data_IF_635867878957
#
_entry.id   IF_635867878957
#
_cell.length_a   1.000
_cell.length_b   1.000
_cell.length_c   1.000
_cell.angle_alpha   90.00
_cell.angle_beta   90.00
_cell.angle_gamma   90.00
#
_symmetry.space_group_name_H-M   'P 1'
#
loop_
_entity.id
_entity.type
_entity.pdbx_description
1 polymer ?
#
# COMPACT_ATOMS: atom_id res chain seq x y z
N UNK A 1 13.04 1.12 -38.98
CA UNK A 1 12.17 -0.10 -38.42
C UNK A 1 12.74 -0.55 -37.29
N UNK A 2 12.77 -0.07 -36.24
CA UNK A 2 12.27 -0.59 -34.59
C UNK A 2 11.62 -1.37 -34.47
N UNK A 3 12.37 -3.13 -34.48
CA UNK A 3 11.98 -4.39 -34.07
C UNK A 3 10.69 -4.09 -32.68
N UNK A 4 9.38 -4.04 -32.89
CA UNK A 4 8.48 -4.79 -31.30
C UNK A 4 9.57 -5.84 -30.85
N UNK A 5 10.23 -5.78 -29.80
CA UNK A 5 10.84 -6.71 -28.85
C UNK A 5 9.51 -7.22 -28.34
N UNK A 6 9.48 -8.84 -28.65
CA UNK A 6 8.09 -9.43 -28.56
C UNK A 6 7.74 -9.48 -27.10
N UNK A 7 6.63 -8.94 -26.42
CA UNK A 7 6.02 -8.69 -25.00
C UNK A 7 6.90 -10.13 -24.84
N UNK A 8 7.59 -10.25 -24.01
CA UNK A 8 7.31 -11.97 -22.94
C UNK A 8 6.35 -11.24 -22.23
N UNK A 9 5.67 -13.15 -22.15
CA UNK A 9 4.93 -13.41 -21.24
C UNK A 9 4.48 -12.70 -20.28
N UNK A 10 3.23 -12.19 -19.56
CA UNK A 10 3.04 -11.77 -18.44
C UNK A 10 3.61 -12.21 -17.55
N UNK A 11 4.57 -12.16 -16.13
CA UNK A 11 4.61 -12.94 -15.13
C UNK A 11 3.46 -13.49 -14.59
N UNK A 12 3.44 -14.79 -14.16
CA UNK A 12 2.54 -15.25 -13.63
C UNK A 12 2.38 -14.87 -11.85
N UNK A 13 1.09 -14.58 -11.98
CA UNK A 13 0.89 -13.80 -10.67
C UNK A 13 0.53 -15.21 -9.61
N UNK A 14 1.41 -14.63 -8.20
CA UNK A 14 1.63 -16.00 -7.23
C UNK A 14 1.39 -15.34 -5.76
N UNK A 15 1.00 -14.26 -5.28
CA UNK A 15 1.24 -13.44 -4.53
C UNK A 15 0.30 -14.37 -3.05
N UNK A 16 1.23 -14.87 -2.20
CA UNK A 16 0.37 -15.34 -1.07
C UNK A 16 0.99 -15.25 0.46
N UNK A 17 1.91 -14.47 0.51
CA UNK A 17 2.35 -13.59 1.29
C UNK A 17 3.53 -12.46 1.18
N UNK A 18 3.91 -11.64 2.47
CA UNK A 18 4.78 -10.89 2.28
C UNK A 18 6.26 -10.66 2.36
N UNK A 19 6.44 -11.84 2.57
CA UNK A 19 7.99 -12.56 2.67
C UNK A 19 8.60 -13.47 1.93
N UNK A 20 7.92 -13.67 0.72
CA UNK A 20 8.49 -14.79 0.21
C UNK A 20 9.47 -14.02 -1.02
N UNK A 21 10.08 -15.01 -1.61
CA UNK A 21 11.27 -14.48 -2.56
C UNK A 21 10.65 -13.56 -3.61
N UNK A 22 10.46 -11.78 -3.52
CA UNK A 22 9.94 -11.38 -4.73
C UNK A 22 11.01 -11.59 -5.99
N UNK A 23 9.66 -11.65 -7.27
CA UNK A 23 10.57 -12.14 -8.17
C UNK A 23 10.12 -10.85 -9.24
N UNK A 24 8.84 -9.55 -9.33
CA UNK A 24 8.67 -9.37 -9.94
C UNK A 24 7.50 -8.26 -8.83
N UNK A 25 8.56 -6.59 -9.61
CA UNK A 25 7.00 -5.73 -9.06
C UNK A 25 6.88 -4.67 -9.24
N UNK A 26 5.32 -4.00 -9.44
CA UNK A 26 5.37 -2.74 -9.26
C UNK A 26 6.00 -1.24 -8.63
N UNK A 27 7.32 -1.04 -9.28
CA UNK A 27 7.73 0.25 -8.42
C UNK A 27 7.23 1.48 -8.97
N UNK A 28 6.42 2.60 -8.05
CA UNK A 28 6.57 3.72 -8.48
C UNK A 28 6.95 4.30 -9.24
N UNK A 29 7.22 6.15 -9.45
CA UNK A 29 8.26 6.94 -10.12
C UNK A 29 7.87 7.90 -9.51
N UNK A 30 9.10 8.67 -9.08
CA UNK A 30 8.98 10.31 -8.87
C UNK A 30 9.20 11.66 -10.22
N UNK A 31 9.29 10.78 -11.12
CA UNK A 31 9.81 11.35 -12.42
C UNK A 31 7.91 12.76 -12.57
N UNK A 32 8.45 13.66 -13.15
CA UNK A 32 7.14 14.73 -12.94
C UNK A 32 6.06 15.00 -12.08
N UNK A 33 6.70 14.60 -10.85
CA UNK A 33 5.65 14.20 -9.61
C UNK A 33 4.64 15.88 -9.70
N UNK A 34 5.77 16.98 -10.01
CA UNK A 34 5.18 17.92 -9.71
C UNK A 34 5.53 18.84 -8.38
N UNK A 35 5.68 20.36 -8.35
CA UNK A 35 5.57 21.04 -7.51
C UNK A 35 5.12 20.78 -6.14
N UNK A 36 5.81 21.03 -4.87
CA UNK A 36 5.42 21.11 -3.07
C UNK A 36 4.09 21.24 -3.15
N UNK A 37 3.23 20.21 -2.87
CA UNK A 37 1.69 20.98 -2.24
C UNK A 37 1.81 22.22 -1.55
N UNK A 38 0.49 22.50 -1.40
CA UNK A 38 0.13 23.46 -0.52
C UNK A 38 -0.33 22.62 0.49
N UNK A 39 -0.20 22.88 2.02
CA UNK A 39 -0.70 22.69 2.86
C UNK A 39 -1.89 21.83 2.96
N UNK A 40 -3.41 22.57 2.72
CA UNK A 40 -4.46 22.27 2.58
C UNK A 40 -4.90 21.42 1.61
N UNK A 41 -3.91 21.35 0.47
CA UNK A 41 -4.12 19.42 -0.38
C UNK A 41 -3.04 18.27 -0.30
N UNK A 42 -2.64 18.65 0.89
CA UNK A 42 -1.79 17.51 1.45
C UNK A 42 -2.94 16.05 2.14
N UNK A 43 -2.82 14.75 1.75
CA UNK A 43 -3.30 13.28 1.74
C UNK A 43 -3.35 13.07 3.21
N UNK A 44 -2.09 13.31 3.99
CA UNK A 44 -1.57 12.49 5.03
C UNK A 44 -1.01 13.61 5.97
N UNK A 45 -0.75 13.37 7.50
CA UNK A 45 -0.43 14.28 8.57
C UNK A 45 1.07 14.77 8.54
N UNK A 46 1.99 13.53 7.93
CA UNK A 46 3.42 13.82 7.80
C UNK A 46 3.76 14.40 6.75
N UNK A 47 3.02 14.45 5.28
CA UNK A 47 3.01 15.76 4.75
C UNK A 47 2.81 16.88 4.76
N UNK A 48 1.63 17.19 5.15
CA UNK A 48 1.11 18.49 5.85
C UNK A 48 2.38 18.84 6.60
N UNK A 49 2.80 18.14 8.01
CA UNK A 49 3.72 18.30 8.86
C UNK A 49 4.95 18.67 8.07
N UNK A 50 5.64 18.07 7.13
CA UNK A 50 6.70 18.30 6.65
C UNK A 50 6.78 19.74 5.15
N UNK A 51 5.70 20.10 4.80
CA UNK A 51 5.03 21.28 4.10
C UNK A 51 5.38 22.55 4.68
N UNK A 52 4.66 22.54 5.95
CA UNK A 52 4.68 23.79 7.21
C UNK A 52 6.10 23.67 7.17
N UNK A 53 6.54 22.70 7.55
CA UNK A 53 8.14 22.39 8.26
C UNK A 53 9.29 23.49 7.07
N UNK A 54 8.88 23.38 5.75
CA UNK A 54 9.90 23.43 4.45
C UNK A 54 10.72 22.55 4.56
N UNK A 55 10.57 21.40 4.74
CA UNK A 55 11.18 19.59 4.49
C UNK A 55 10.50 18.88 3.66
N UNK A 56 9.36 19.52 3.19
CA UNK A 56 8.64 18.37 2.13
C UNK A 56 9.99 18.06 1.01
N UNK A 57 9.97 16.62 0.60
CA UNK A 57 11.33 16.64 -0.40
C UNK A 57 10.82 17.14 -1.39
N UNK A 58 12.22 17.73 -2.55
CA UNK A 58 11.77 18.34 -3.84
C UNK A 58 11.65 16.71 -4.64
N UNK A 59 11.12 17.12 -6.09
CA UNK A 59 11.33 15.76 -7.06
C UNK A 59 12.56 15.39 -7.09
N UNK A 60 13.71 16.06 -7.49
CA UNK A 60 14.98 15.23 -7.16
C UNK A 60 15.26 14.87 -5.96
N UNK A 61 15.41 14.90 -4.89
CA UNK A 61 14.97 13.74 -3.97
C UNK A 61 14.47 12.97 -3.89
N UNK A 62 13.20 12.68 -3.86
CA UNK A 62 12.37 11.75 -4.22
C UNK A 62 12.97 10.70 -6.09
N UNK A 63 13.36 11.58 -6.55
CA UNK A 63 14.61 10.31 -7.98
C UNK A 63 15.57 9.76 -7.21
N UNK A 64 16.20 10.64 -6.51
CA UNK A 64 17.34 9.98 -5.69
C UNK A 64 16.83 8.48 -4.92
N UNK A 65 16.19 9.01 -4.13
CA UNK A 65 15.35 7.58 -3.18
C UNK A 65 15.22 6.59 -3.79
N UNK A 66 14.14 6.71 -4.79
CA UNK A 66 13.42 5.61 -5.97
C UNK A 66 14.79 5.12 -6.49
N UNK A 67 15.95 5.52 -7.10
CA UNK A 67 16.83 4.96 -8.05
C UNK A 67 17.94 4.34 -7.36
N UNK A 68 18.34 4.67 -5.46
CA UNK A 68 18.33 3.85 -4.90
C UNK A 68 17.84 2.38 -4.60
N UNK A 69 16.46 2.42 -4.13
CA UNK A 69 15.30 1.17 -4.06
C UNK A 69 15.45 0.72 -5.58
N UNK A 70 15.43 1.07 -6.52
CA UNK A 70 15.31 0.16 -8.09
C UNK A 70 16.78 -0.44 -8.25
N UNK A 71 18.02 0.10 -7.58
CA UNK A 71 19.28 -0.58 -7.22
C UNK A 71 19.42 -1.58 -6.54
N UNK A 72 18.51 -1.96 -5.31
CA UNK A 72 18.28 -2.80 -4.60
C UNK A 72 16.98 -4.05 -5.24
N UNK A 73 16.61 -3.93 -6.14
CA UNK A 73 15.65 -4.82 -6.59
C UNK A 73 16.58 -5.31 -7.84
N UNK A 74 17.49 -4.40 -8.56
CA UNK A 74 18.26 -5.36 -9.84
C UNK A 74 19.29 -6.05 -8.91
N UNK A 75 19.92 -5.84 -8.11
CA UNK A 75 21.15 -6.51 -7.32
C UNK A 75 20.38 -8.06 -6.70
N UNK A 76 19.15 -8.26 -6.54
CA UNK A 76 18.21 -9.21 -6.30
C UNK A 76 17.80 -10.02 -7.60
N UNK A 77 18.29 -9.35 -8.75
CA UNK A 77 17.45 -10.14 -9.45
C UNK A 77 15.77 -10.18 -9.86
N UNK A 78 15.20 -8.91 -9.06
CA UNK A 78 13.84 -8.62 -9.58
C UNK A 78 13.71 -7.76 -10.32
N UNK A 79 12.31 -8.40 -11.26
CA UNK A 79 12.18 -7.70 -12.81
C UNK A 79 11.55 -6.64 -11.75
N UNK A 80 11.49 -5.36 -12.36
CA UNK A 80 10.90 -4.18 -12.44
C UNK A 80 9.79 -3.50 -13.32
N UNK A 81 8.57 -3.68 -12.66
CA UNK A 81 7.44 -2.78 -13.51
C UNK A 81 7.55 -1.39 -12.81
N UNK A 82 7.32 -0.12 -14.59
CA UNK A 82 7.59 1.12 -14.34
C UNK A 82 5.88 1.68 -14.61
N UNK A 83 5.35 1.88 -13.79
CA UNK A 83 3.76 3.02 -14.42
C UNK A 83 4.23 3.86 -15.57
N UNK A 84 2.94 4.04 -16.19
CA UNK A 84 3.36 5.45 -17.64
C UNK A 84 3.58 6.83 -16.77
N UNK A 85 4.50 7.45 -16.98
CA UNK A 85 5.17 8.67 -16.49
C UNK A 85 3.53 9.86 -16.86
N UNK A 86 3.35 10.27 -15.62
CA UNK A 86 1.70 11.45 -16.00
C UNK A 86 1.97 12.92 -15.32
N UNK A 87 2.09 13.79 -15.92
CA UNK A 87 2.63 15.31 -15.69
C UNK A 87 2.01 15.66 -14.20
N UNK A 88 2.93 16.08 -13.38
CA UNK A 88 2.26 17.09 -12.32
C UNK A 88 1.49 15.36 -11.45
N UNK A 89 1.38 14.38 -11.35
CA UNK A 89 1.45 13.31 -10.55
C UNK A 89 1.86 12.73 -9.86
N UNK A 90 1.80 12.62 -8.27
CA UNK A 90 2.37 11.88 -7.24
C UNK A 90 2.13 10.33 -7.69
N UNK A 91 3.33 9.43 -8.34
CA UNK A 91 3.14 8.06 -8.56
C UNK A 91 3.92 7.31 -7.51
N UNK A 92 4.24 7.71 -6.36
CA UNK A 92 5.63 7.31 -5.73
C UNK A 92 4.66 5.72 -5.15
N UNK A 93 3.77 5.80 -5.10
CA UNK A 93 2.90 4.68 -3.90
C UNK A 93 2.28 4.12 -4.68
N UNK A 94 2.65 3.21 -5.81
CA UNK A 94 2.16 2.31 -6.68
C UNK A 94 1.29 1.05 -5.47
N UNK A 95 1.83 0.56 -4.47
CA UNK A 95 0.54 -0.34 -4.11
C UNK A 95 -0.40 0.31 -3.82
N UNK A 96 -0.73 1.52 -3.03
CA UNK A 96 -1.62 1.88 -3.30
C UNK A 96 -3.25 1.95 -3.99
N UNK A 97 -2.60 1.75 -5.32
CA UNK A 97 -3.72 2.01 -6.15
C UNK A 97 -3.78 0.49 -6.91
N UNK A 98 -3.12 -0.33 -6.32
CA UNK A 98 -3.53 -1.52 -7.24
C UNK A 98 -2.67 -3.07 -6.55
N UNK A 99 -3.36 -3.73 -5.86
CA UNK A 99 -2.36 -5.04 -4.95
C UNK A 99 -2.76 -6.36 -5.33
N UNK A 100 -2.04 -7.40 -5.40
CA UNK A 100 -1.88 -8.66 -5.57
C UNK A 100 -2.50 -9.22 -4.55
N UNK A 101 -3.57 -10.36 -4.58
CA UNK A 101 -3.81 -11.39 -3.77
C UNK A 101 -4.16 -12.64 -4.45
N UNK A 102 -3.13 -14.09 -4.58
CA UNK A 102 -2.96 -14.93 -5.16
C UNK A 102 -2.85 -14.86 -6.46
N UNK A 103 -3.61 -15.35 -7.54
CA UNK A 103 -3.43 -14.91 -9.34
C UNK A 103 -4.29 -13.36 -9.44
N UNK A 104 -4.87 -12.93 -8.61
CA UNK A 104 -5.60 -11.59 -8.69
C UNK A 104 -4.94 -10.61 -8.81
N UNK A 105 -5.49 -9.89 -9.65
CA UNK A 105 -5.10 -7.74 -9.35
C UNK A 105 -6.26 -7.41 -8.99
N UNK A 106 -6.25 -6.60 -7.59
CA UNK A 106 -7.52 -6.06 -7.24
C UNK A 106 -7.10 -4.59 -7.13
N UNK A 107 -7.58 -3.95 -8.40
CA UNK A 107 -7.87 -2.63 -8.72
C UNK A 107 -8.77 -1.66 -7.52
N UNK A 108 -7.65 -0.83 -6.68
CA UNK A 108 -8.20 -0.27 -5.33
C UNK A 108 -9.19 0.93 -5.60
N UNK A 109 -10.19 1.19 -5.03
CA UNK A 109 -10.91 2.08 -5.02
C UNK A 109 -10.49 3.22 -3.80
N UNK A 110 -9.42 3.97 -4.63
CA UNK A 110 -8.61 5.26 -3.61
C UNK A 110 -9.92 6.25 -3.82
N UNK A 111 -8.60 7.14 -2.58
CA UNK A 111 -8.93 8.79 -2.61
C UNK A 111 -9.35 9.18 -3.62
N UNK A 112 -10.56 9.81 -4.07
CA UNK A 112 -11.03 10.77 -5.05
C UNK A 112 -9.79 11.74 -5.71
N UNK A 113 -9.40 12.27 -5.02
CA UNK A 113 -7.99 13.19 -5.21
C UNK A 113 -6.95 12.40 -6.01
N UNK A 114 -6.55 10.81 -5.88
CA UNK A 114 -5.81 10.23 -6.29
C UNK A 114 -6.21 9.42 -7.96
N UNK A 115 -7.51 9.23 -7.65
CA UNK A 115 -7.89 8.72 -9.25
C UNK A 115 -7.18 8.60 -10.52
N UNK A 116 -6.22 9.71 -10.71
CA UNK A 116 -5.55 10.16 -11.85
C UNK A 116 -4.26 8.90 -12.03
N UNK A 117 -3.55 8.70 -10.90
CA UNK A 117 -2.94 7.70 -10.61
C UNK A 117 -2.99 6.25 -11.74
N UNK A 118 -4.35 5.73 -11.60
CA UNK A 118 -4.75 4.70 -12.31
C UNK A 118 -4.21 4.69 -13.75
N UNK A 119 -4.35 5.73 -14.63
CA UNK A 119 -4.35 5.88 -16.08
C UNK A 119 -2.55 5.79 -16.41
N UNK A 120 -1.61 5.67 -15.42
CA UNK A 120 -0.58 5.18 -14.88
C UNK A 120 -0.36 3.85 -15.21
N UNK A 121 -1.41 2.72 -14.71
CA UNK A 121 -1.70 1.71 -14.70
C UNK A 121 -1.71 0.55 -16.37
N UNK A 122 -2.57 1.53 -16.61
CA UNK A 122 -3.34 1.34 -18.12
C UNK A 122 -2.78 0.01 -18.96
N UNK A 123 -1.80 0.46 -19.42
CA UNK A 123 -0.65 -0.13 -20.09
C UNK A 123 -0.50 -1.57 -19.26
N UNK A 124 0.04 -1.50 -18.16
CA UNK A 124 0.31 -2.38 -17.77
C UNK A 124 -0.47 -3.59 -17.37
N UNK A 125 -1.72 -3.33 -16.50
CA UNK A 125 -3.09 -3.94 -16.68
C UNK A 125 -3.71 -4.62 -17.46
N UNK A 126 -3.33 -4.01 -18.82
CA UNK A 126 -4.46 -4.29 -20.24
C UNK A 126 -3.23 -5.74 -20.67
N UNK A 127 -2.27 -6.09 -19.97
CA UNK A 127 -1.35 -7.27 -20.37
C UNK A 127 -1.80 -8.63 -19.38
N UNK A 128 -2.74 -8.42 -18.57
CA UNK A 128 -3.33 -9.24 -17.60
C UNK A 128 -4.82 -9.75 -18.41
N UNK A 129 -4.91 -10.94 -18.01
CA UNK A 129 -6.37 -11.61 -18.64
C UNK A 129 -7.41 -10.94 -17.76
N UNK A 130 -8.74 -10.63 -18.20
CA UNK A 130 -9.67 -9.87 -17.88
C UNK A 130 -10.58 -10.81 -16.41
N UNK A 131 -10.33 -11.79 -16.43
CA UNK A 131 -10.23 -12.80 -15.17
C UNK A 131 -9.88 -12.38 -13.99
N UNK A 132 -8.21 -12.20 -14.11
CA UNK A 132 -7.48 -11.87 -13.22
C UNK A 132 -7.51 -10.20 -12.54
N UNK A 133 -8.13 -9.78 -13.13
CA UNK A 133 -8.71 -7.89 -12.57
C UNK A 133 -9.45 -7.91 -11.85
N UNK A 134 -9.82 -7.53 -10.43
CA UNK A 134 -10.79 -7.17 -10.14
C UNK A 134 -10.97 -5.98 -9.76
N UNK A 135 -12.44 -5.25 -9.91
CA UNK A 135 -12.78 -4.07 -9.43
C UNK A 135 -13.85 -4.47 -8.73
N UNK A 136 -13.61 -3.90 -7.28
CA UNK A 136 -14.88 -4.01 -6.43
C UNK A 136 -15.48 -2.58 -6.04
N UNK A 137 -17.10 -3.31 -6.02
CA UNK A 137 -17.96 -2.41 -5.89
C UNK A 137 -17.79 -0.70 -5.38
N UNK A 138 -18.13 0.56 -5.79
CA UNK A 138 -18.04 1.47 -5.43
C UNK A 138 -17.58 2.34 -3.98
N UNK A 139 -18.70 1.53 -3.36
CA UNK A 139 -18.70 1.53 -2.10
C UNK A 139 -17.30 0.95 -1.18
N UNK A 140 -16.78 0.36 -1.87
CA UNK A 140 -15.64 -0.79 -0.87
C UNK A 140 -14.64 0.05 -1.09
N UNK A 141 -14.16 0.96 -0.19
CA UNK A 141 -12.62 2.12 -0.54
C UNK A 141 -11.81 0.98 -0.20
N UNK A 142 -10.87 0.78 -0.36
CA UNK A 142 -9.73 0.14 0.22
C UNK A 142 -8.19 0.67 -0.75
N UNK A 143 -7.30 0.74 -0.26
CA UNK A 143 -5.68 0.97 -0.45
C UNK A 143 -4.62 0.00 -0.28
N UNK A 144 -4.08 -0.67 -1.08
CA UNK A 144 -3.11 -1.45 -1.20
C UNK A 144 -2.37 -1.56 0.61
N UNK A 145 -1.66 -0.43 0.58
CA UNK A 145 -1.09 -0.33 2.01
C UNK A 145 -1.77 -0.95 3.39
N UNK A 146 -3.20 -1.08 3.17
CA UNK A 146 -4.22 -1.40 4.15
C UNK A 146 -4.33 -3.02 4.02
N UNK A 147 -3.40 -3.74 2.90
CA UNK A 147 -3.67 -5.36 2.71
C UNK A 147 -2.47 -5.71 2.71
N UNK A 148 -2.50 -6.20 3.83
CA UNK A 148 -1.11 -7.43 4.27
C UNK A 148 -1.52 -9.05 3.81
N UNK A 149 -0.78 -9.66 3.24
CA UNK A 149 -0.91 -11.03 3.25
C UNK A 149 0.04 -11.54 3.96
N UNK A 150 -0.58 -12.86 4.68
CA UNK A 150 0.29 -13.87 5.46
C UNK A 150 -0.28 -15.25 5.64
N UNK A 151 -0.20 -16.10 3.96
CA UNK A 151 -0.28 -17.35 4.21
C UNK A 151 -2.29 -17.07 3.43
N UNK A 152 -3.07 -18.36 4.78
CA UNK A 152 -3.68 -18.32 4.81
C UNK A 152 -4.54 -17.15 5.32
N UNK A 153 -4.45 -15.87 5.63
CA UNK A 153 -5.29 -14.89 6.29
C UNK A 153 -4.88 -13.37 5.65
N UNK A 154 -5.29 -12.90 5.01
CA UNK A 154 -5.37 -11.49 4.64
C UNK A 154 -5.94 -10.64 5.88
N UNK A 155 -4.83 -9.65 6.38
CA UNK A 155 -4.78 -8.86 7.33
C UNK A 155 -5.10 -7.50 6.52
N UNK A 156 -6.30 -6.56 7.34
CA UNK A 156 -6.79 -5.89 6.58
C UNK A 156 -7.30 -4.58 7.80
N UNK A 157 -6.10 -3.31 7.47
CA UNK A 157 -6.61 -1.93 7.98
C UNK A 157 -7.89 -1.23 7.90
N UNK A 158 -8.37 -0.80 8.82
CA UNK A 158 -9.96 -0.24 8.47
C UNK A 158 -9.97 0.73 9.40
N UNK A 159 -11.05 1.69 8.88
CA UNK A 159 -11.36 2.29 9.62
C UNK A 159 -13.19 2.37 9.77
N UNK A 160 -13.72 2.41 10.81
CA UNK A 160 -14.90 1.76 10.55
C UNK A 160 -16.24 2.46 10.99
N UNK A 161 -15.67 4.19 11.03
CA UNK A 161 -16.37 5.42 10.89
C UNK A 161 -16.75 5.41 10.14
N UNK A 162 -17.34 6.89 9.44
CA UNK A 162 -17.46 7.84 8.02
C UNK A 162 -16.25 8.18 7.38
N UNK A 163 -16.23 7.13 6.14
CA UNK A 163 -14.75 7.44 5.55
C UNK A 163 -14.40 9.27 5.21
N UNK A 164 -13.71 9.34 4.24
CA UNK A 164 -13.38 10.52 4.35
C UNK A 164 -13.86 11.90 5.00
N UNK A 165 -15.21 12.03 5.07
CA UNK A 165 -15.71 13.04 5.35
C UNK A 165 -15.42 13.28 7.14
N UNK A 166 -14.98 12.42 7.78
CA UNK A 166 -14.11 12.29 9.09
C UNK A 166 -12.90 12.75 9.03
N UNK A 167 -12.20 11.52 8.18
CA UNK A 167 -10.78 11.46 8.47
C UNK A 167 -10.55 10.96 6.88
N UNK A 168 -9.98 12.05 6.40
CA UNK A 168 -8.97 11.96 4.71
C UNK A 168 -8.02 10.74 4.58
N UNK A 169 -7.55 10.77 6.14
CA UNK A 169 -6.22 9.12 6.06
C UNK A 169 -7.41 7.71 6.25
N UNK A 170 -8.59 8.25 6.14
CA UNK A 170 -9.66 6.90 6.33
C UNK A 170 -9.37 6.49 4.55
N UNK A 171 -8.45 5.32 4.29
CA UNK A 171 -8.57 5.05 3.14
C UNK A 171 -9.35 3.22 2.70
N UNK A 172 -9.58 3.09 3.84
CA UNK A 172 -10.23 1.67 3.87
C UNK A 172 -11.46 0.77 4.57
N UNK A 173 -12.56 0.66 4.29
CA UNK A 173 -13.43 0.40 5.24
C UNK A 173 -14.10 -0.90 5.17
N UNK A 174 -14.74 -1.26 5.82
CA UNK A 174 -15.06 -2.97 6.26
C UNK A 174 -16.34 -3.43 5.47
N UNK A 175 -16.72 -2.36 4.60
CA UNK A 175 -17.30 -2.95 2.68
C UNK A 175 -16.73 -3.81 2.15
N UNK A 176 -15.25 -2.86 1.78
CA UNK A 176 -13.96 -3.69 1.06
C UNK A 176 -13.46 -4.96 1.73
N UNK A 177 -13.49 -4.65 3.40
CA UNK A 177 -13.23 -6.30 3.97
C UNK A 177 -13.85 -7.67 3.71
N UNK A 178 -15.27 -7.14 3.62
CA UNK A 178 -16.61 -7.69 3.49
C UNK A 178 -16.47 -8.19 1.62
N UNK A 179 -16.22 -7.68 1.07
CA UNK A 179 -15.94 -7.97 -0.41
C UNK A 179 -15.03 -8.90 -0.50
N UNK A 180 -13.63 -8.73 -0.40
CA UNK A 180 -12.24 -9.05 -0.36
C UNK A 180 -12.72 -11.11 0.68
N UNK A 181 -13.53 -11.03 1.46
CA UNK A 181 -13.58 -12.57 2.27
C UNK A 181 -14.67 -13.08 1.38
N UNK A 182 -15.41 -12.85 0.61
CA UNK A 182 -16.34 -13.28 -0.42
C UNK A 182 -15.28 -13.73 -1.68
N UNK A 183 -14.64 -12.93 -2.03
CA UNK A 183 -13.82 -13.00 -2.98
C UNK A 183 -12.54 -14.42 -2.99
N UNK A 184 -11.85 -14.41 -1.79
CA UNK A 184 -11.30 -15.37 -1.24
C UNK A 184 -11.12 -15.87 -0.09
N UNK A 185 -12.76 -17.28 -0.56
CA UNK A 185 -13.24 -17.56 0.95
C UNK A 185 -12.25 -19.08 1.26
N UNK A 186 -11.39 -19.32 0.81
CA UNK A 186 -10.50 -19.90 1.09
C UNK A 186 -9.21 -19.12 1.96
N UNK A 187 -9.17 -18.00 2.25
CA UNK A 187 -8.59 -17.26 2.82
C UNK A 187 -9.20 -16.99 4.15
N UNK A 188 -8.82 -16.35 5.06
CA UNK A 188 -9.67 -15.65 6.49
C UNK A 188 -9.35 -14.28 6.13
N UNK A 189 -10.08 -13.36 6.56
CA UNK A 189 -9.92 -11.95 6.57
C UNK A 189 -10.07 -11.53 7.71
N UNK A 190 -8.51 -11.23 8.23
CA UNK A 190 -8.83 -10.37 9.91
C UNK A 190 -8.86 -8.97 9.80
N UNK A 191 -9.45 -8.12 10.02
CA UNK A 191 -9.57 -6.25 10.04
C UNK A 191 -8.94 -6.33 11.93
N UNK A 192 -8.29 -4.84 11.34
CA UNK A 192 -7.75 -4.25 12.31
C UNK A 192 -7.85 -2.56 12.37
N UNK A 193 -9.07 -2.02 13.49
CA UNK A 193 -8.97 -1.19 13.23
C UNK A 193 -7.59 -0.08 13.63
N UNK A 194 -7.49 1.06 12.62
CA UNK A 194 -6.67 2.07 13.09
C UNK A 194 -6.59 2.89 13.65
N UNK A 195 -5.61 4.19 14.22
CA UNK A 195 -5.56 5.19 14.65
C UNK A 195 -5.77 6.53 13.53
N UNK A 196 -6.44 6.95 13.40
CA UNK A 196 -6.49 8.15 12.42
C UNK A 196 -6.58 9.63 12.51
N UNK A 197 -5.85 10.69 11.89
CA UNK A 197 -5.64 11.67 12.42
C UNK A 197 -5.54 12.61 11.23
N UNK A 198 -5.78 13.25 11.08
CA UNK A 198 -5.84 14.43 9.77
C UNK A 198 -4.26 15.40 9.97
N UNK A 199 -4.16 15.59 10.85
CA UNK A 199 -3.24 16.74 11.53
C UNK A 199 -1.94 16.61 12.45
N UNK A 200 -1.85 15.09 12.86
CA UNK A 200 -1.10 14.25 14.17
C UNK A 200 -0.71 13.12 13.34
N UNK A 201 0.89 13.70 12.95
CA UNK A 201 1.73 12.23 12.24
C UNK A 201 1.34 11.07 12.97
N UNK A 202 1.90 11.23 14.31
CA UNK A 202 2.09 10.49 15.56
C UNK A 202 1.16 9.96 16.34
N UNK A 203 -0.04 10.14 15.71
CA UNK A 203 -1.62 9.56 16.31
C UNK A 203 -2.10 8.96 14.87
N UNK A 204 -1.53 8.98 14.09
CA UNK A 204 -2.22 8.23 12.87
C UNK A 204 -1.21 7.26 12.08
N UNK A 205 -1.97 6.12 12.16
CA UNK A 205 -1.26 4.66 11.14
C UNK A 205 -2.38 5.10 9.65
N UNK A 206 -1.83 5.65 8.68
CA UNK A 206 -2.19 5.90 7.15
C UNK A 206 -2.33 4.40 6.56
N UNK A 207 -2.05 3.82 7.09
CA UNK A 207 -2.29 2.36 6.23
C UNK A 207 -1.93 1.16 6.94
N UNK A 208 -2.09 -0.09 6.72
CA UNK A 208 -1.62 -1.10 8.41
C UNK A 208 0.18 -0.99 7.75
N UNK A 209 0.76 -1.44 6.69
CA UNK A 209 1.88 -1.85 6.82
C UNK A 209 2.36 -0.17 7.41
N UNK A 210 2.31 0.97 7.69
CA UNK A 210 2.03 2.05 8.88
C UNK A 210 2.91 1.45 10.08
N UNK A 211 2.00 0.37 10.61
CA UNK A 211 2.40 -0.34 11.87
C UNK A 211 2.37 -1.64 11.95
N UNK A 212 2.35 -2.91 11.14
CA UNK A 212 2.84 -4.13 11.18
C UNK A 212 2.92 -4.84 9.71
N UNK A 213 3.96 -5.43 9.82
CA UNK A 213 4.74 -6.51 9.05
C UNK A 213 5.03 -7.86 9.33
N UNK A 214 4.44 -8.83 8.61
CA UNK A 214 4.78 -10.05 8.98
C UNK A 214 6.32 -10.27 8.30
N UNK A 215 7.33 -10.90 8.67
CA UNK A 215 8.38 -10.94 8.19
C UNK A 215 9.01 -12.08 7.67
N UNK A 216 7.83 -13.28 7.38
CA UNK A 216 8.41 -14.66 7.42
C UNK A 216 8.71 -15.84 8.81
N UNK A 217 9.10 -17.27 9.04
CA UNK A 217 9.46 -17.91 9.93
C UNK A 217 8.25 -17.26 11.57
N UNK A 218 7.42 -16.85 11.45
CA UNK A 218 6.61 -16.67 12.22
C UNK A 218 6.51 -15.38 12.87
N UNK A 219 7.60 -14.75 12.64
CA UNK A 219 8.14 -13.20 13.39
C UNK A 219 6.97 -12.29 12.10
N UNK A 220 6.84 -10.87 13.16
CA UNK A 220 6.49 -9.94 12.75
C UNK A 220 6.97 -8.70 13.23
N UNK A 221 7.19 -7.37 12.71
CA UNK A 221 7.05 -5.78 13.13
C UNK A 221 5.96 -5.57 13.50
N UNK A 222 5.77 -5.00 14.38
CA UNK A 222 4.73 -3.95 14.97
C UNK A 222 5.05 -2.73 15.60
N UNK A 223 4.09 -1.58 15.71
CA UNK A 223 4.17 -0.58 16.25
C UNK A 223 2.62 -0.92 16.89
N UNK A 224 2.51 -0.91 18.00
CA UNK A 224 1.45 -0.92 18.89
C UNK A 224 0.42 0.13 18.75
N UNK A 225 0.78 1.45 19.32
CA UNK A 225 0.39 2.51 18.70
C UNK A 225 -0.65 3.28 17.57
N UNK A 226 0.11 2.38 16.77
CA UNK A 226 -0.71 2.30 14.77
C UNK A 226 -2.53 2.06 15.06
N UNK A 227 -2.86 0.38 15.96
CA UNK A 227 -3.89 0.60 16.39
C UNK A 227 -4.81 1.41 17.33
N UNK A 228 -6.23 1.61 17.07
CA UNK A 228 -7.07 2.12 17.63
C UNK A 228 -7.30 1.10 19.35
N UNK A 229 -7.63 -0.12 18.74
CA UNK A 229 -8.02 -0.93 19.96
C UNK A 229 -6.91 -1.98 20.37
N UNK A 230 -6.66 -1.74 21.30
CA UNK A 230 -5.26 -2.75 22.29
C UNK A 230 -5.83 -4.05 22.20
N UNK A 231 -7.06 -4.67 21.63
CA UNK A 231 -7.35 -6.10 21.36
C UNK A 231 -7.07 -6.38 20.26
N UNK A 232 -6.87 -5.04 19.47
CA UNK A 232 -6.09 -5.97 17.89
C UNK A 232 -4.66 -6.19 17.75
N UNK A 233 -3.98 -5.78 18.90
CA UNK A 233 -2.44 -5.58 18.65
C UNK A 233 -2.22 -6.85 19.99
N UNK A 234 -3.41 -6.93 20.92
CA UNK A 234 -2.89 -8.66 21.65
C UNK A 234 -3.44 -9.67 20.97
N UNK A 235 -4.09 -9.43 19.60
CA UNK A 235 -4.34 -10.32 18.84
C UNK A 235 -2.95 -10.60 17.98
N UNK A 236 -2.49 -9.42 17.55
CA UNK A 236 -1.22 -10.25 16.65
C UNK A 236 -0.38 -10.91 17.80
N UNK A 237 0.11 -10.14 18.92
CA UNK A 237 1.08 -11.14 20.00
C UNK A 237 0.28 -12.17 20.26
N UNK A 238 -0.65 -12.57 20.08
CA UNK A 238 -1.09 -13.98 20.57
C UNK A 238 -0.83 -15.16 19.27
N UNK A 239 -1.56 -14.33 17.94
CA UNK A 239 -0.83 -14.85 16.59
C UNK A 239 0.24 -15.43 16.57
N UNK A 240 1.17 -13.93 16.34
CA UNK A 240 2.92 -15.18 16.19
C UNK A 240 3.52 -15.19 16.95
N UNK A 241 3.07 -15.04 18.53
CA UNK A 241 3.81 -15.42 19.60
C UNK A 241 4.58 -14.12 20.21
N UNK A 242 4.56 -13.87 21.47
CA UNK A 242 5.08 -12.35 21.94
C UNK A 242 6.70 -12.28 21.68
N UNK A 243 7.18 -13.66 21.88
CA UNK A 243 8.95 -13.73 21.37
C UNK A 243 9.23 -13.75 19.90
N UNK A 244 8.29 -13.72 19.09
CA UNK A 244 8.53 -13.62 17.46
C UNK A 244 7.79 -12.14 16.79
N UNK A 245 7.76 -11.13 17.99
CA UNK A 245 7.68 -9.91 17.54
C UNK A 245 8.25 -8.93 17.86
N UNK A 246 8.96 -8.09 17.11
CA UNK A 246 9.90 -6.85 17.22
C UNK A 246 9.11 -5.84 17.04
N UNK A 247 9.03 -4.87 18.51
CA UNK A 247 7.64 -4.30 18.42
C UNK A 247 8.63 -2.86 18.01
N UNK A 248 8.48 -1.51 17.24
CA UNK A 248 8.32 -0.66 17.04
C UNK A 248 8.36 0.63 17.94
N UNK A 249 9.53 1.35 18.43
CA UNK A 249 8.57 2.07 19.48
C UNK A 249 8.54 3.74 18.68
N UNK A 250 8.17 4.67 19.37
CA UNK A 250 7.38 5.34 18.95
C UNK A 250 8.48 6.65 18.13
N UNK A 251 9.75 6.33 18.75
CA UNK A 251 10.56 7.11 17.89
C UNK A 251 11.26 6.53 16.90
N UNK A 252 11.31 5.08 16.79
CA UNK A 252 11.66 4.68 15.61
C UNK A 252 10.24 5.01 14.56
N UNK A 253 9.24 5.61 14.61
CA UNK A 253 8.05 6.17 13.63
C UNK A 253 7.99 7.25 13.33
N UNK A 254 9.14 7.43 13.80
CA UNK A 254 8.54 9.34 13.90
C UNK A 254 10.16 10.07 12.34
#
# INVERSE_FOLDING_TARGET
MARNAGLEHPLALNVHNEYARLRAVLLGTAENNGPVPFAENCYDPSSYAHVLAGTYPTESDMQIEMAAVMAVFQKYDVKVYRPTVIENCNQIFARDIAFVIDDKIIRSNILPDREKEFEALETLLGQFSPEQLITLPDDCHVEGGDVILCDDYIFIGVYSGPDYPEFITARTNLQAAKALQNLFPEKTVKTFELRKSNTNPLENALHLDCCFQPLGNGNALIHAQGFLNTDDYKWLLDFFGTNHVFQATKQEMS
#
